data_IF_721711675227
#
_entry.id   IF_721711675227
#
_cell.length_a   1.000
_cell.length_b   1.000
_cell.length_c   1.000
_cell.angle_alpha   90.00
_cell.angle_beta   90.00
_cell.angle_gamma   90.00
#
_symmetry.space_group_name_H-M   'P 1'
#
loop_
_entity.id
_entity.type
_entity.pdbx_description
1 polymer ?
#
# COMPACT_ATOMS: atom_id res chain seq x y z
N UNK A 1 29.50 0.08 -14.67
CA UNK A 1 28.69 -1.13 -14.59
C UNK A 1 27.94 -1.05 -13.39
N UNK A 2 28.95 -0.82 -12.37
CA UNK A 2 28.60 -0.46 -10.73
C UNK A 2 27.38 0.26 -11.02
N UNK A 3 27.84 1.73 -11.26
CA UNK A 3 26.98 2.85 -10.97
C UNK A 3 25.62 2.53 -11.78
N UNK A 4 25.11 1.92 -12.57
CA UNK A 4 23.91 1.09 -13.40
C UNK A 4 23.26 0.14 -12.35
N UNK A 5 24.24 -0.62 -12.17
CA UNK A 5 23.46 -1.70 -11.14
C UNK A 5 22.92 -1.28 -9.43
N UNK A 6 23.56 -0.08 -9.33
CA UNK A 6 23.17 0.62 -8.08
C UNK A 6 21.56 1.85 -8.12
N UNK A 7 21.85 2.38 -9.38
CA UNK A 7 20.14 3.02 -9.84
C UNK A 7 19.71 1.81 -10.06
N UNK A 8 19.82 0.99 -10.78
CA UNK A 8 18.73 -0.23 -11.17
C UNK A 8 18.11 -0.84 -9.92
N UNK A 9 19.28 -1.05 -8.56
CA UNK A 9 19.35 -1.49 -7.29
C UNK A 9 17.63 0.08 -6.78
N UNK A 10 18.50 0.93 -6.82
CA UNK A 10 17.60 1.92 -5.69
C UNK A 10 16.17 1.95 -6.89
N UNK A 11 16.34 2.21 -8.36
CA UNK A 11 14.99 2.11 -8.85
C UNK A 11 13.81 0.79 -7.94
N UNK A 12 14.62 -0.48 -8.21
CA UNK A 12 13.51 -1.40 -7.35
C UNK A 12 13.27 -1.24 -5.96
N UNK A 13 14.19 -0.99 -5.77
CA UNK A 13 13.68 -0.33 -4.02
C UNK A 13 12.55 1.02 -4.12
N UNK A 14 12.67 1.72 -5.01
CA UNK A 14 11.32 2.60 -5.02
C UNK A 14 9.96 1.94 -5.72
N UNK A 15 9.89 0.90 -6.63
CA UNK A 15 9.35 0.68 -6.84
C UNK A 15 8.39 -0.34 -6.17
N UNK A 16 9.10 -1.35 -4.73
CA UNK A 16 8.47 -1.77 -3.78
C UNK A 16 7.40 -0.55 -2.86
N UNK A 17 6.41 -0.17 -3.81
CA UNK A 17 5.46 0.27 -2.55
C UNK A 17 4.92 -0.63 -2.65
N UNK A 18 4.39 -0.58 -0.96
CA UNK A 18 3.38 -1.96 -0.53
C UNK A 18 2.23 -1.23 -0.55
N UNK A 19 1.73 -2.23 -1.44
CA UNK A 19 0.30 -1.64 -1.84
C UNK A 19 -0.36 -2.48 -0.29
N UNK A 20 -1.04 -1.27 0.24
CA UNK A 20 -1.85 -1.90 1.91
C UNK A 20 -2.87 -2.49 1.17
N UNK A 21 -3.06 -3.56 1.54
CA UNK A 21 -4.60 -4.41 1.08
C UNK A 21 -5.13 -5.08 2.51
N UNK A 22 -6.63 -5.00 2.29
CA UNK A 22 -7.63 -5.25 3.65
C UNK A 22 -7.22 -5.84 4.43
N UNK A 23 -6.33 -7.19 3.92
CA UNK A 23 -6.29 -8.37 4.38
C UNK A 23 -4.57 -8.43 4.89
N UNK A 24 -4.10 -8.28 5.90
CA UNK A 24 -2.61 -8.26 6.20
C UNK A 24 -2.78 -9.26 7.04
N UNK A 25 -1.37 -10.35 6.92
CA UNK A 25 -0.31 -11.21 8.21
C UNK A 25 0.80 -10.62 8.17
N UNK A 26 1.21 -10.47 9.73
CA UNK A 26 2.03 -10.34 10.11
C UNK A 26 2.71 -11.08 11.47
N UNK A 27 3.96 -11.30 11.00
CA UNK A 27 4.88 -12.08 12.47
C UNK A 27 5.84 -11.67 12.79
N UNK A 28 5.80 -10.95 14.21
CA UNK A 28 7.07 -10.55 14.94
C UNK A 28 7.31 -11.71 15.93
N UNK A 29 8.72 -11.69 16.18
CA UNK A 29 9.47 -12.46 16.76
C UNK A 29 10.61 -11.48 17.66
N UNK A 30 10.70 -12.00 18.81
CA UNK A 30 11.84 -11.59 19.51
C UNK A 30 11.66 -9.86 19.75
N UNK A 31 10.96 -8.92 19.04
CA UNK A 31 10.94 -7.67 18.56
C UNK A 31 10.80 -6.97 20.11
N UNK A 32 12.17 -5.89 20.25
CA UNK A 32 12.47 -5.02 21.61
C UNK A 32 11.86 -3.78 21.25
N UNK A 33 11.00 -3.10 20.37
CA UNK A 33 10.89 -1.76 19.62
C UNK A 33 9.76 -1.28 20.42
N UNK A 34 9.38 -0.18 21.15
CA UNK A 34 8.90 0.36 22.26
C UNK A 34 7.00 1.04 21.06
N UNK A 35 7.22 0.97 20.23
CA UNK A 35 6.52 0.82 18.87
C UNK A 35 6.51 0.26 17.59
N UNK A 36 5.29 -0.60 17.03
CA UNK A 36 5.53 -1.19 15.52
C UNK A 36 3.98 -0.50 15.03
N UNK A 37 4.56 0.19 13.96
CA UNK A 37 3.46 0.82 12.82
C UNK A 37 3.28 -0.63 12.70
N UNK A 38 1.40 -1.13 12.45
CA UNK A 38 1.32 -2.32 11.90
C UNK A 38 0.64 -1.64 10.30
N UNK A 39 -0.82 -1.06 9.95
CA UNK A 39 -1.06 -1.17 8.77
C UNK A 39 -1.81 0.51 9.24
N UNK A 40 -2.46 1.28 8.26
CA UNK A 40 -3.32 2.27 7.91
C UNK A 40 -4.12 2.15 6.91
N UNK A 41 -5.35 2.26 7.19
CA UNK A 41 -6.39 1.97 6.19
C UNK A 41 -7.43 3.61 6.60
N UNK A 42 -8.04 3.69 5.22
CA UNK A 42 -8.95 4.80 5.35
C UNK A 42 -10.23 3.92 5.44
N UNK A 43 -11.29 4.54 6.24
CA UNK A 43 -12.87 3.93 6.64
C UNK A 43 -13.90 4.62 5.76
N UNK A 44 -14.94 4.49 5.04
CA UNK A 44 -15.85 4.72 4.98
C UNK A 44 -16.94 4.67 6.45
N UNK A 45 -18.07 5.42 6.51
CA UNK A 45 -18.83 4.78 6.81
C UNK A 45 -19.77 3.51 7.13
N UNK A 46 -19.60 2.51 7.71
CA UNK A 46 -19.81 1.28 8.02
C UNK A 46 -18.74 0.41 7.48
N UNK A 47 -17.69 0.57 7.42
CA UNK A 47 -16.32 0.29 7.41
C UNK A 47 -16.55 -0.76 8.52
N UNK A 48 -15.60 -1.83 8.80
CA UNK A 48 -15.21 -2.50 9.65
C UNK A 48 -13.61 -2.97 9.47
N UNK A 49 -13.09 -3.17 10.70
CA UNK A 49 -11.79 -4.01 10.98
C UNK A 49 -12.23 -4.76 11.83
N UNK A 50 -11.45 -6.06 11.53
CA UNK A 50 -11.03 -7.02 12.65
C UNK A 50 -9.52 -6.98 12.99
N UNK A 51 -8.87 -7.44 14.26
CA UNK A 51 -7.78 -7.82 14.89
C UNK A 51 -7.69 -8.71 15.57
N UNK A 52 -6.90 -10.04 14.43
CA UNK A 52 -6.69 -11.15 15.84
C UNK A 52 -5.27 -11.46 15.82
N UNK A 53 -4.84 -10.93 17.43
CA UNK A 53 -2.99 -11.75 17.34
C UNK A 53 -3.33 -13.14 18.20
N UNK A 54 -2.50 -13.87 17.69
CA UNK A 54 -2.44 -15.24 18.33
C UNK A 54 -0.78 -15.56 18.86
N UNK A 55 -0.53 -16.99 19.30
CA UNK A 55 0.87 -17.27 19.91
C UNK A 55 1.90 -15.66 20.13
N UNK A 56 0.60 -14.76 21.14
CA UNK A 56 1.14 -14.07 22.08
C UNK A 56 1.89 -14.40 23.22
N UNK A 57 3.30 -13.82 23.05
CA UNK A 57 4.66 -14.33 24.27
C UNK A 57 5.09 -12.75 24.17
N UNK A 58 5.82 -12.63 26.07
CA UNK A 58 6.18 -11.56 26.25
C UNK A 58 7.79 -12.13 27.19
N UNK A 59 8.63 -11.90 26.35
CA UNK A 59 10.13 -12.48 27.74
C UNK A 59 10.77 -11.32 28.14
N UNK A 60 11.38 -11.23 29.51
CA UNK A 60 11.75 -10.05 29.91
C UNK A 60 13.05 -10.12 29.24
N UNK A 61 14.18 -9.27 29.80
CA UNK A 61 15.34 -9.46 29.43
C UNK A 61 16.34 -10.15 30.21
N UNK A 62 15.88 -11.35 30.87
CA UNK A 62 16.19 -12.13 31.63
C UNK A 62 15.86 -13.50 30.75
N UNK A 63 14.77 -13.90 29.82
CA UNK A 63 14.55 -14.36 28.69
C UNK A 63 13.45 -15.42 29.74
N UNK A 64 12.50 -14.96 30.59
CA UNK A 64 11.46 -15.41 31.51
C UNK A 64 10.12 -15.04 30.79
N UNK A 65 9.40 -16.22 30.23
CA UNK A 65 8.05 -15.82 29.78
C UNK A 65 7.19 -16.10 30.99
N UNK A 66 6.56 -14.24 30.93
CA UNK A 66 5.27 -14.20 31.34
C UNK A 66 4.10 -13.95 31.32
N UNK A 67 3.11 -13.87 31.30
CA UNK A 67 1.74 -14.04 31.40
C UNK A 67 1.41 -12.81 31.19
N UNK A 68 0.84 -11.93 30.92
CA UNK A 68 -0.15 -10.42 30.85
C UNK A 68 -0.98 -10.57 31.71
N UNK A 69 -0.89 -9.43 32.52
CA UNK A 69 -1.86 -8.92 33.39
C UNK A 69 -2.32 -7.83 32.64
N UNK A 70 -3.72 -6.96 33.01
CA UNK A 70 -4.09 -5.84 32.61
C UNK A 70 -3.38 -4.37 33.21
N UNK A 71 -1.90 -4.76 34.05
CA UNK A 71 -1.51 -4.39 34.70
C UNK A 71 -0.11 -3.90 33.57
N UNK A 72 -0.04 -4.14 32.78
CA UNK A 72 1.52 -4.37 32.05
C UNK A 72 0.64 -3.06 30.66
N UNK A 73 1.64 -2.20 30.45
CA UNK A 73 1.52 -0.91 29.20
C UNK A 73 2.27 -1.37 28.35
N UNK A 74 1.52 -2.87 27.61
CA UNK A 74 1.35 -3.84 26.39
C UNK A 74 0.24 -3.63 25.92
N UNK A 75 -0.34 -3.03 24.61
CA UNK A 75 -1.52 -3.26 23.40
C UNK A 75 -1.70 -2.82 22.73
N UNK A 76 -2.29 -2.71 21.73
CA UNK A 76 -3.29 -2.21 20.57
C UNK A 76 -3.44 -0.79 20.89
N UNK A 77 -2.92 0.27 19.80
CA UNK A 77 -3.51 1.61 19.80
C UNK A 77 -4.14 1.69 18.35
N UNK A 78 -5.26 2.30 18.11
CA UNK A 78 -6.22 2.40 17.20
C UNK A 78 -6.16 3.88 16.95
N UNK A 79 -5.70 4.82 15.95
CA UNK A 79 -5.57 6.09 15.79
C UNK A 79 -6.43 6.82 14.81
N UNK A 80 -7.35 7.43 15.09
CA UNK A 80 -8.18 8.43 13.64
C UNK A 80 -7.24 9.72 13.61
N UNK A 81 -6.91 9.65 12.38
CA UNK A 81 -6.26 10.66 11.70
C UNK A 81 -7.12 11.71 11.07
N UNK A 82 -7.07 13.06 11.52
CA UNK A 82 -7.60 14.02 10.71
C UNK A 82 -6.63 14.83 9.99
N UNK A 83 -4.91 15.06 10.27
CA UNK A 83 -4.06 15.71 9.74
C UNK A 83 -2.77 14.98 10.27
N UNK A 84 -1.68 15.03 9.12
CA UNK A 84 -0.22 14.99 9.73
C UNK A 84 0.61 14.54 10.54
N UNK A 85 0.15 13.19 10.91
CA UNK A 85 0.01 12.65 12.13
C UNK A 85 2.05 12.01 12.30
N UNK A 86 2.24 11.97 10.89
CA UNK A 86 4.04 10.96 10.99
C UNK A 86 5.13 12.09 11.63
N UNK A 87 5.02 13.10 12.24
CA UNK A 87 6.23 13.91 12.02
C UNK A 87 5.73 14.19 13.63
N UNK A 88 4.32 14.38 14.33
CA UNK A 88 4.63 15.27 15.37
C UNK A 88 4.64 13.72 16.44
N UNK A 89 4.04 12.59 16.00
CA UNK A 89 4.20 11.23 16.73
C UNK A 89 5.81 10.89 16.91
N UNK A 90 6.80 10.69 15.87
CA UNK A 90 7.71 10.36 16.38
C UNK A 90 8.72 11.22 17.49
N UNK A 91 8.35 12.21 17.50
CA UNK A 91 9.15 13.25 18.46
C UNK A 91 8.39 13.36 19.83
N UNK A 92 7.02 13.09 19.90
CA UNK A 92 6.51 12.88 21.33
C UNK A 92 5.99 11.88 22.08
N UNK A 93 5.91 10.37 21.04
CA UNK A 93 5.90 9.52 21.93
C UNK A 93 6.93 8.29 22.32
N UNK A 94 8.49 9.04 21.30
CA UNK A 94 9.77 8.09 21.89
C UNK A 94 10.52 8.72 22.88
N UNK A 95 9.71 9.78 24.10
CA UNK A 95 10.39 9.99 24.67
C UNK A 95 9.48 9.56 26.30
N UNK A 96 8.25 9.23 26.46
CA UNK A 96 7.75 8.72 27.01
C UNK A 96 7.18 7.60 26.51
N UNK A 97 6.79 5.74 26.70
CA UNK A 97 6.33 5.21 26.52
C UNK A 97 5.57 5.20 27.45
N UNK A 98 4.58 5.50 27.81
CA UNK A 98 3.05 4.93 28.83
C UNK A 98 1.66 5.04 28.17
N UNK A 99 1.05 4.17 27.82
CA UNK A 99 0.20 3.70 27.44
C UNK A 99 -1.34 3.83 28.06
N UNK A 100 -1.20 4.48 29.12
CA UNK A 100 -2.12 5.16 30.20
C UNK A 100 -2.46 6.29 29.87
N UNK A 101 -0.84 7.46 29.69
CA UNK A 101 -1.22 8.98 29.57
C UNK A 101 -1.90 9.29 28.16
N UNK A 102 -2.07 8.80 27.29
CA UNK A 102 -2.58 8.63 25.96
C UNK A 102 -4.13 9.03 26.25
N UNK A 103 -4.56 10.18 26.66
CA UNK A 103 -5.83 10.72 26.64
C UNK A 103 -6.22 11.48 25.73
N UNK A 104 -6.16 11.09 24.33
CA UNK A 104 -6.97 11.91 23.81
C UNK A 104 -8.55 11.27 22.36
N UNK A 105 -9.95 12.03 22.58
CA UNK A 105 -10.95 12.22 22.41
C UNK A 105 -11.00 10.83 20.95
N UNK A 106 -9.95 10.56 20.52
CA UNK A 106 -9.96 9.96 19.05
C UNK A 106 -9.14 8.80 18.67
N UNK A 107 -8.77 8.28 20.47
CA UNK A 107 -7.62 6.59 20.53
C UNK A 107 -8.80 6.05 21.03
N UNK A 108 -8.50 4.44 20.35
CA UNK A 108 -9.32 3.40 21.07
C UNK A 108 -7.95 2.49 21.26
N UNK A 109 -7.88 2.50 22.63
CA UNK A 109 -6.72 1.21 23.14
C UNK A 109 -7.17 -0.04 23.66
N UNK A 110 -6.34 -1.16 23.22
CA UNK A 110 -6.82 -2.36 23.67
C UNK A 110 -5.46 -2.84 24.92
N UNK A 111 -5.98 -3.41 25.80
CA UNK A 111 -4.27 -3.82 26.24
C UNK A 111 -4.88 -5.05 25.94
N UNK A 112 -3.78 -5.84 26.05
CA UNK A 112 -3.13 -7.12 25.73
C UNK A 112 -3.56 -7.90 27.12
N UNK A 113 -4.37 -8.96 27.15
CA UNK A 113 -4.76 -9.54 28.54
C UNK A 113 -4.38 -10.92 28.38
N UNK A 114 -4.47 -11.41 27.30
CA UNK A 114 -4.63 -12.87 27.21
C UNK A 114 -4.32 -13.48 26.31
N UNK A 115 -3.20 -14.73 25.62
CA UNK A 115 -2.86 -15.19 24.74
C UNK A 115 -3.23 -14.82 23.28
N UNK A 116 -4.76 -14.86 22.94
CA UNK A 116 -5.32 -14.62 21.70
C UNK A 116 -6.07 -13.69 21.81
N UNK A 117 -6.17 -12.79 20.99
CA UNK A 117 -6.93 -11.47 21.29
C UNK A 117 -7.84 -11.23 19.84
N UNK A 118 -8.97 -11.16 19.82
CA UNK A 118 -9.95 -10.90 19.08
C UNK A 118 -10.61 -9.49 19.20
N UNK A 119 -10.59 -8.33 18.27
CA UNK A 119 -11.15 -7.26 18.19
C UNK A 119 -11.35 -6.98 17.28
N UNK A 120 -13.39 -6.77 17.30
CA UNK A 120 -13.83 -6.53 16.30
C UNK A 120 -14.41 -4.93 16.25
N UNK A 121 -14.06 -3.98 15.26
CA UNK A 121 -14.90 -2.82 15.02
C UNK A 121 -15.69 -2.26 14.30
N UNK A 122 -17.01 -1.79 14.56
CA UNK A 122 -17.48 -1.01 12.92
C UNK A 122 -17.41 0.19 13.30
N UNK A 123 -17.00 1.09 11.65
CA UNK A 123 -16.86 2.68 11.94
C UNK A 123 -18.13 3.03 11.64
N UNK A 124 -18.61 4.13 12.74
CA UNK A 124 -19.76 4.78 12.50
C UNK A 124 -19.73 5.99 11.77
N UNK A 125 -20.51 6.19 11.31
CA UNK A 125 -20.53 7.38 10.19
C UNK A 125 -19.94 9.02 10.58
N UNK A 126 -19.59 9.15 11.61
CA UNK A 126 -18.94 10.13 12.49
C UNK A 126 -17.21 9.99 12.43
N UNK A 127 -17.07 9.20 12.49
CA UNK A 127 -15.36 8.07 12.46
C UNK A 127 -14.79 7.84 11.28
N UNK A 128 -15.79 7.97 10.33
CA UNK A 128 -15.26 7.78 8.89
C UNK A 128 -13.93 8.87 8.27
N UNK A 129 -12.85 8.02 8.80
CA UNK A 129 -11.78 8.63 8.29
C UNK A 129 -10.29 8.01 8.17
N UNK A 130 -9.00 8.46 7.99
CA UNK A 130 -7.86 7.71 7.77
C UNK A 130 -7.32 6.79 9.34
N UNK A 131 -7.51 5.48 9.40
CA UNK A 131 -7.15 4.91 11.07
C UNK A 131 -5.68 4.27 11.01
N UNK A 132 -4.49 5.06 12.30
CA UNK A 132 -3.47 4.07 12.12
C UNK A 132 -3.70 3.20 12.80
N UNK A 133 -3.12 1.53 12.58
CA UNK A 133 -2.88 0.71 13.78
C UNK A 133 -1.20 0.70 13.98
N UNK A 134 -1.28 1.06 15.54
CA UNK A 134 0.16 0.65 16.01
C UNK A 134 -0.05 -0.37 16.97
N UNK A 135 1.19 -1.20 17.42
CA UNK A 135 1.49 -2.04 18.91
C UNK A 135 1.97 -1.60 19.76
N UNK A 136 2.57 -1.15 20.60
CA UNK A 136 2.89 -0.69 21.74
C UNK A 136 3.50 -1.61 23.24
N UNK A 137 4.69 -1.55 23.21
CA UNK A 137 5.71 -2.41 24.42
C UNK A 137 5.97 -1.18 24.69
N UNK A 138 5.50 -1.01 26.08
CA UNK A 138 6.09 0.01 26.65
C UNK A 138 6.66 -0.62 27.83
N UNK A 139 6.56 -1.82 27.97
CA UNK A 139 7.61 -3.02 28.96
C UNK A 139 9.03 -2.68 28.92
N UNK A 140 9.97 -1.34 29.36
CA UNK A 140 11.14 -1.60 29.78
C UNK A 140 12.04 -2.97 29.72
N UNK A 141 12.72 -3.22 28.46
CA UNK A 141 14.05 -4.48 28.26
C UNK A 141 12.77 -5.39 28.23
N UNK A 142 11.93 -5.51 27.46
CA UNK A 142 10.67 -6.82 27.21
C UNK A 142 10.79 -6.72 25.39
N UNK A 143 10.70 -8.49 25.09
CA UNK A 143 10.49 -8.54 23.76
C UNK A 143 9.21 -9.59 23.70
N UNK A 144 8.77 -8.82 22.76
CA UNK A 144 7.51 -9.66 21.98
C UNK A 144 7.23 -10.68 21.02
N UNK A 145 6.75 -11.55 20.79
CA UNK A 145 6.59 -12.52 19.89
C UNK A 145 4.84 -12.64 19.71
N UNK A 146 4.69 -12.63 18.42
CA UNK A 146 3.12 -12.29 18.27
C UNK A 146 2.35 -12.79 16.65
N UNK A 147 1.59 -13.30 16.40
CA UNK A 147 1.27 -13.54 14.67
C UNK A 147 -0.03 -12.74 14.70
N UNK A 148 0.09 -11.63 14.25
CA UNK A 148 -1.23 -10.74 13.97
C UNK A 148 -2.05 -10.75 12.36
N UNK A 149 -3.14 -11.37 12.56
CA UNK A 149 -4.05 -10.96 11.55
C UNK A 149 -5.09 -9.95 11.52
N UNK A 150 -4.97 -9.07 10.39
CA UNK A 150 -5.96 -7.59 10.42
C UNK A 150 -6.88 -8.04 9.02
N UNK A 151 -7.84 -7.82 9.70
CA UNK A 151 -9.08 -7.29 8.23
C UNK A 151 -9.37 -6.36 8.21
N UNK A 152 -9.19 -5.48 6.99
CA UNK A 152 -10.24 -3.63 6.92
C UNK A 152 -10.68 -4.16 6.06
N UNK A 153 -11.95 -3.47 5.58
CA UNK A 153 -13.00 -3.62 4.49
C UNK A 153 -13.65 -2.28 4.50
N UNK A 154 -13.83 -1.88 3.64
CA UNK A 154 -15.13 -0.91 3.81
C UNK A 154 -16.49 -1.24 2.92
N UNK A 155 -17.23 -0.68 3.06
CA UNK A 155 -19.05 -1.09 2.27
C UNK A 155 -19.19 -0.09 1.03
N UNK A 156 -18.81 -0.92 -0.18
CA UNK A 156 -19.31 0.02 -1.12
C UNK A 156 -20.89 -0.89 -1.78
N UNK A 157 -21.68 -0.12 -2.23
CA UNK A 157 -22.95 -0.01 -3.00
C UNK A 157 -23.60 -1.61 -1.84
N UNK A 158 -23.67 -1.85 -1.00
CA UNK A 158 -23.68 -2.87 0.04
C UNK A 158 -22.93 -4.45 -0.37
N UNK A 159 -21.37 -4.20 -0.88
CA UNK A 159 -20.68 -5.17 -1.09
C UNK A 159 -19.69 -5.33 0.01
N UNK A 160 -18.77 -5.97 0.07
CA UNK A 160 -17.12 -5.61 1.32
C UNK A 160 -16.24 -5.27 -0.39
N UNK A 161 -15.71 -4.19 0.23
CA UNK A 161 -14.27 -3.50 -0.75
C UNK A 161 -13.31 -3.48 0.00
N UNK A 162 -12.26 -3.87 -0.12
CA UNK A 162 -11.05 -4.09 0.97
C UNK A 162 -10.07 -3.34 0.49
N UNK A 163 -10.74 -1.98 -0.77
CA UNK A 163 -9.67 -1.15 -0.88
C UNK A 163 -10.37 0.26 0.34
N UNK A 164 -8.70 0.58 0.44
CA UNK A 164 -9.19 1.84 1.64
C UNK A 164 -10.13 3.07 0.46
N UNK A 165 -10.98 3.71 1.47
CA UNK A 165 -12.02 4.88 1.01
C UNK A 165 -11.38 5.90 -0.41
N UNK A 166 -9.84 6.45 0.04
CA UNK A 166 -9.29 7.10 -1.04
C UNK A 166 -8.93 5.87 -2.96
N UNK A 167 -8.82 4.88 -2.41
CA UNK A 167 -8.74 4.00 -3.26
C UNK A 167 -9.80 3.51 -4.31
N UNK A 168 -11.03 3.30 -3.69
CA UNK A 168 -11.90 2.85 -3.94
C UNK A 168 -12.71 3.17 -5.56
N UNK A 169 -12.41 4.61 -5.97
CA UNK A 169 -12.62 4.86 -7.33
C UNK A 169 -11.42 4.90 -8.33
N UNK A 170 -10.16 4.23 -7.82
CA UNK A 170 -9.14 4.25 -8.84
C UNK A 170 -9.81 2.98 -9.90
N UNK A 171 -9.81 1.85 -9.87
CA UNK A 171 -10.07 1.00 -10.59
C UNK A 171 -11.08 1.78 -11.90
N UNK A 172 -12.54 2.05 -11.60
CA UNK A 172 -13.15 2.92 -12.43
C UNK A 172 -12.39 4.08 -13.44
N UNK A 173 -11.62 4.63 -12.92
CA UNK A 173 -10.78 5.64 -13.55
C UNK A 173 -9.90 5.42 -14.14
N UNK A 174 -8.80 4.19 -13.85
CA UNK A 174 -7.85 3.63 -14.93
C UNK A 174 -8.35 2.43 -15.71
N UNK A 175 -9.60 2.40 -15.57
CA UNK A 175 -10.49 1.77 -16.62
C UNK A 175 -11.21 2.42 -17.67
N UNK A 176 -11.48 3.72 -17.07
CA UNK A 176 -11.73 4.78 -18.03
C UNK A 176 -10.57 5.34 -19.18
N UNK A 177 -9.40 5.95 -18.33
CA UNK A 177 -8.18 6.10 -19.33
C UNK A 177 -7.97 4.86 -19.95
N UNK A 178 -8.05 3.59 -19.68
CA UNK A 178 -7.42 2.41 -20.58
C UNK A 178 -8.23 2.24 -21.92
N UNK A 179 -9.69 2.78 -21.77
CA UNK A 179 -10.78 3.23 -22.98
C UNK A 179 -10.10 4.34 -23.85
N UNK A 180 -10.08 5.00 -23.56
CA UNK A 180 -9.84 6.72 -24.01
C UNK A 180 -8.38 5.72 -24.64
N UNK A 181 -7.28 5.41 -24.04
CA UNK A 181 -6.20 5.42 -24.56
C UNK A 181 -6.13 4.48 -25.91
N UNK A 182 -7.03 3.48 -25.50
CA UNK A 182 -7.10 2.17 -26.74
C UNK A 182 -8.41 3.22 -27.97
N UNK A 183 -9.08 3.94 -27.92
CA UNK A 183 -9.67 4.55 -28.67
C UNK A 183 -8.52 5.32 -29.58
N UNK A 184 -7.28 5.84 -28.72
CA UNK A 184 -6.31 6.75 -29.50
C UNK A 184 -5.43 5.59 -30.31
N UNK A 185 -4.88 4.69 -29.23
CA UNK A 185 -4.20 4.16 -29.90
C UNK A 185 -4.73 2.89 -31.79
N UNK A 186 -6.46 2.93 -31.23
CA UNK A 186 -6.66 2.46 -32.48
C UNK A 186 -7.08 3.69 -33.80
N UNK A 187 -6.67 4.49 -33.30
CA UNK A 187 -7.43 5.86 -34.28
C UNK A 187 -5.62 6.30 -34.88
N UNK A 188 -4.65 5.83 -34.31
CA UNK A 188 -3.06 6.12 -34.54
C UNK A 188 -3.09 4.75 -35.78
N UNK A 189 -3.59 3.42 -35.93
CA UNK A 189 -3.10 2.26 -35.88
C UNK A 189 -3.98 2.67 -37.48
N UNK A 190 -5.66 3.04 -37.30
CA UNK A 190 -6.03 3.75 -38.90
C UNK A 190 -4.91 4.84 -39.63
N UNK A 191 -4.77 5.56 -38.95
CA UNK A 191 -3.85 6.76 -40.07
C UNK A 191 -2.92 6.13 -40.51
N UNK A 192 -1.86 5.23 -39.09
CA UNK A 192 -0.76 4.35 -39.69
C UNK A 192 -0.94 3.46 -41.32
N UNK A 193 -2.35 2.66 -41.21
CA UNK A 193 -2.43 2.00 -42.23
C UNK A 193 -2.38 2.71 -43.34
N UNK A 194 -3.57 3.90 -43.51
CA UNK A 194 -4.26 5.02 -44.61
C UNK A 194 -3.01 5.24 -44.93
N UNK A 195 -2.06 6.05 -44.74
CA UNK A 195 -0.61 6.20 -45.30
C UNK A 195 0.15 5.15 -46.16
N UNK A 196 -0.31 4.34 -46.54
CA UNK A 196 0.03 2.98 -47.67
C UNK A 196 1.65 2.94 -47.49
N UNK A 197 2.43 3.19 -46.32
CA UNK A 197 3.96 2.84 -46.61
C UNK A 197 5.06 3.95 -46.47
N UNK A 198 4.64 5.63 -46.42
CA UNK A 198 4.97 6.71 -46.50
C UNK A 198 5.33 7.09 -44.50
N UNK A 199 4.86 5.76 -43.78
CA UNK A 199 5.47 6.42 -42.12
C UNK A 199 6.13 6.27 -42.08
N UNK A 200 7.15 7.08 -41.36
CA UNK A 200 8.14 6.99 -40.96
C UNK A 200 8.86 6.05 -39.48
N UNK A 201 10.18 5.97 -38.76
CA UNK A 201 10.29 4.96 -38.01
C UNK A 201 9.94 5.45 -36.48
N UNK A 202 9.52 6.79 -36.15
CA UNK A 202 9.64 7.28 -35.21
C UNK A 202 7.54 7.30 -34.63
N UNK A 203 6.98 6.80 -35.88
CA UNK A 203 5.48 6.86 -36.07
C UNK A 203 5.25 5.49 -35.20
N UNK A 204 6.23 4.41 -35.53
CA UNK A 204 6.23 3.14 -35.05
C UNK A 204 6.39 3.21 -33.38
N UNK A 205 7.65 3.99 -33.08
CA UNK A 205 8.15 3.95 -31.78
C UNK A 205 7.11 4.41 -30.58
N UNK A 206 6.33 5.92 -31.35
CA UNK A 206 5.06 6.11 -30.79
C UNK A 206 3.83 4.93 -30.58
N UNK A 207 3.21 4.42 -31.32
CA UNK A 207 2.69 2.97 -31.37
C UNK A 207 2.96 2.51 -30.44
N UNK A 208 4.52 1.87 -30.51
CA UNK A 208 4.65 0.94 -29.21
C UNK A 208 4.52 1.51 -27.48
N UNK A 209 5.39 2.82 -27.74
CA UNK A 209 5.00 3.77 -26.19
C UNK A 209 3.36 3.31 -25.93
N UNK A 210 2.24 3.88 -26.78
CA UNK A 210 1.22 4.50 -26.88
C UNK A 210 0.19 2.59 -26.12
N UNK A 211 1.03 1.40 -26.83
CA UNK A 211 0.41 0.59 -26.30
C UNK A 211 1.10 -0.61 -25.23
N UNK A 212 2.19 0.30 -25.08
CA UNK A 212 2.95 -0.04 -23.15
C UNK A 212 1.87 0.58 -22.37
N UNK A 213 1.69 1.87 -22.79
CA UNK A 213 0.59 2.96 -21.60
C UNK A 213 -0.95 2.41 -21.74
N UNK A 214 -1.32 1.13 -22.44
CA UNK A 214 -2.55 0.76 -22.46
C UNK A 214 -2.41 -0.65 -21.58
N UNK A 215 -1.42 -1.07 -21.30
CA UNK A 215 -0.87 -2.58 -21.01
C UNK A 215 -0.70 -1.97 -19.49
N UNK A 216 -0.40 -1.14 -19.38
CA UNK A 216 -0.02 -0.22 -17.76
C UNK A 216 -1.14 -0.18 -17.27
N UNK A 217 -1.88 1.36 -17.86
CA UNK A 217 -3.52 1.35 -16.92
C UNK A 217 -4.40 0.21 -16.87
N UNK A 218 -4.14 -0.66 -17.85
CA UNK A 218 -5.27 -1.81 -17.99
C UNK A 218 -4.78 -3.06 -16.71
N UNK A 219 -3.24 -3.32 -16.26
CA UNK A 219 -2.89 -3.84 -15.43
C UNK A 219 -3.19 -3.23 -13.62
N UNK A 220 -3.03 -2.05 -14.15
CA UNK A 220 -3.67 -1.19 -12.90
C UNK A 220 -4.65 -1.43 -12.31
N UNK A 221 -5.39 -1.25 -13.32
CA UNK A 221 -7.03 -1.30 -12.72
C UNK A 221 -7.36 -2.79 -12.48
N UNK A 222 -7.13 -3.76 -13.43
CA UNK A 222 -6.60 -5.19 -12.87
C UNK A 222 -6.95 -5.56 -11.61
N UNK A 223 -5.39 -4.87 -11.33
CA UNK A 223 -4.77 -5.28 -9.83
C UNK A 223 -5.89 -4.35 -8.84
N UNK A 224 -6.25 -3.25 -8.82
CA UNK A 224 -6.53 -2.69 -7.93
C UNK A 224 -8.17 -3.54 -8.09
N UNK A 225 -8.52 -3.62 -8.92
CA UNK A 225 -10.34 -4.63 -8.95
C UNK A 225 -9.78 -5.77 -8.15
N UNK A 226 -8.90 -6.54 -8.12
CA UNK A 226 -8.73 -7.91 -7.81
C UNK A 226 -8.06 -7.21 -6.27
N UNK A 227 -7.58 -6.37 -5.70
CA UNK A 227 -7.37 -6.31 -4.16
C UNK A 227 -9.28 -5.76 -3.72
N UNK A 228 -9.96 -4.86 -4.35
CA UNK A 228 -11.02 -4.68 -3.98
C UNK A 228 -12.47 -5.77 -3.38
N UNK A 229 -11.79 -7.11 -4.52
CA UNK A 229 -12.79 -8.18 -4.43
C UNK A 229 -11.79 -8.95 -3.08
N UNK A 230 -10.66 -9.31 -3.29
CA UNK A 230 -9.85 -10.47 -2.36
C UNK A 230 -9.40 -10.36 -1.21
N UNK A 231 -9.10 -8.58 -1.19
CA UNK A 231 -8.16 -8.40 -0.16
C UNK A 231 -7.02 -8.13 0.12
N UNK A 232 -6.45 -9.40 -0.74
CA UNK A 232 -5.07 -9.82 -0.70
C UNK A 232 -4.37 -9.56 -1.85
N UNK A 233 -2.71 -9.21 -1.64
CA UNK A 233 -2.17 -8.93 -2.19
C UNK A 233 -1.48 -10.03 -3.74
N UNK A 234 -1.91 -9.76 -4.68
CA UNK A 234 -1.30 -10.86 -6.36
C UNK A 234 0.11 -10.69 -5.87
N UNK A 235 0.80 -11.97 -5.30
CA UNK A 235 2.30 -12.44 -5.13
C UNK A 235 3.09 -11.58 -6.09
N UNK A 236 3.02 -11.30 -7.71
CA UNK A 236 3.68 -10.83 -8.74
C UNK A 236 3.38 -9.39 -9.22
N UNK A 237 2.09 -9.01 -8.67
CA UNK A 237 1.43 -7.85 -8.95
C UNK A 237 2.94 -6.72 -9.12
N UNK A 238 3.70 -6.65 -7.98
CA UNK A 238 4.91 -5.54 -7.49
C UNK A 238 5.69 -5.77 -8.93
N UNK A 239 6.13 -6.65 -9.11
CA UNK A 239 7.17 -7.33 -9.93
C UNK A 239 6.48 -6.82 -11.69
N UNK A 240 4.99 -7.39 -12.08
CA UNK A 240 4.65 -7.22 -13.32
C UNK A 240 4.66 -5.28 -13.80
N UNK A 241 4.35 -4.47 -12.46
CA UNK A 241 3.75 -3.17 -12.47
C UNK A 241 5.75 -2.29 -12.83
N UNK A 242 6.60 -3.19 -11.76
CA UNK A 242 7.93 -2.57 -12.59
C UNK A 242 8.41 -2.46 -13.13
N UNK A 243 8.35 -3.97 -13.91
CA UNK A 243 8.96 -4.15 -15.27
C UNK A 243 8.08 -3.32 -16.47
N UNK A 244 6.76 -3.52 -16.06
CA UNK A 244 6.11 -2.91 -17.35
C UNK A 244 6.57 -1.11 -17.37
N UNK A 245 5.91 -0.20 -16.25
CA UNK A 245 6.82 0.38 -15.40
C UNK A 245 8.50 0.83 -16.27
N UNK A 246 9.37 0.43 -16.00
CA UNK A 246 10.76 0.51 -16.66
C UNK A 246 10.39 -0.09 -18.08
N UNK A 247 10.12 -0.14 -18.54
CA UNK A 247 10.11 -0.61 -19.66
C UNK A 247 9.51 0.83 -20.64
N UNK A 248 8.25 1.28 -20.33
CA UNK A 248 7.76 2.61 -20.58
C UNK A 248 9.05 4.02 -20.32
N UNK A 249 9.32 3.83 -19.30
CA UNK A 249 10.55 5.00 -19.13
C UNK A 249 11.36 5.02 -20.13
N UNK A 250 12.16 4.10 -20.12
CA UNK A 250 13.03 3.08 -21.59
C UNK A 250 12.75 4.03 -22.78
N UNK A 251 11.32 3.63 -23.17
CA UNK A 251 10.56 3.82 -24.37
C UNK A 251 10.81 4.94 -24.76
N UNK A 252 9.83 5.99 -23.67
CA UNK A 252 9.99 7.28 -23.68
C UNK A 252 10.70 8.01 -23.78
N UNK A 253 12.32 7.78 -23.06
CA UNK A 253 13.70 8.62 -23.19
C UNK A 253 13.91 8.22 -24.70
N UNK A 254 14.34 6.66 -24.88
CA UNK A 254 14.24 6.52 -26.49
C UNK A 254 13.66 7.56 -27.54
N UNK A 255 12.28 7.49 -27.12
CA UNK A 255 11.62 8.38 -28.43
C UNK A 255 11.83 9.67 -27.90
N UNK A 256 12.55 10.55 -27.09
CA UNK A 256 12.27 11.22 -26.65
C UNK A 256 14.17 12.15 -27.15
N UNK A 257 15.08 11.37 -27.29
CA UNK A 257 16.28 11.10 -27.96
C UNK A 257 16.13 10.99 -29.20
N UNK A 258 15.44 10.36 -30.04
CA UNK A 258 15.31 10.32 -31.90
C UNK A 258 14.44 11.65 -32.27
N UNK A 259 13.56 12.10 -31.08
CA UNK A 259 13.44 13.22 -31.67
C UNK A 259 14.29 14.20 -31.73
N UNK A 260 14.72 14.61 -30.20
CA UNK A 260 15.96 15.63 -29.59
C UNK A 260 16.88 14.96 -31.14
N UNK A 261 17.29 14.26 -31.34
CA UNK A 261 18.61 14.26 -32.48
C UNK A 261 18.72 14.44 -33.79
N UNK A 262 16.95 14.60 -34.22
CA UNK A 262 16.77 15.11 -35.62
C UNK A 262 16.44 14.09 -36.49
N UNK A 263 17.12 13.04 -36.57
CA UNK A 263 17.15 11.79 -37.03
C UNK A 263 15.61 11.33 -37.90
N UNK A 264 14.58 12.22 -37.32
CA UNK A 264 13.21 11.77 -37.93
C UNK A 264 13.12 12.64 -39.19
N UNK A 265 13.88 14.23 -39.15
CA UNK A 265 14.09 14.82 -40.27
C UNK A 265 15.40 14.66 -41.17
N UNK A 266 16.27 13.73 -41.26
CA UNK A 266 17.01 13.31 -42.36
C UNK A 266 16.36 12.39 -43.01
N UNK A 267 16.71 12.55 -44.39
CA UNK A 267 15.86 11.52 -45.51
C UNK A 267 17.36 10.54 -45.78
#
# INVERSE_FOLDING_TARGET
QRSFLIAVTFVLLLLLQFSTAGLESLSFRDDDRPVIFLSSFGFSAGGHFSLKATNFKIKTADGTEFVLTETHDVGFVFLETLVDFGARFRSEFSSQCKLGDISENNITKYFVGHNDIIFEHTIEKEDASQWNFFFYNCESGSKVTFDLELEMYNKAAGLTNYLPVGEIPLPLVYGMFTVLNLAALAAWIYWIVKQKGAVRWPAYLLLIVLAVKCALLLTDALIKWWYALMGSALLFSPLVLAVISTMRGVLVLSLVLVIGSGLSFVR
#
